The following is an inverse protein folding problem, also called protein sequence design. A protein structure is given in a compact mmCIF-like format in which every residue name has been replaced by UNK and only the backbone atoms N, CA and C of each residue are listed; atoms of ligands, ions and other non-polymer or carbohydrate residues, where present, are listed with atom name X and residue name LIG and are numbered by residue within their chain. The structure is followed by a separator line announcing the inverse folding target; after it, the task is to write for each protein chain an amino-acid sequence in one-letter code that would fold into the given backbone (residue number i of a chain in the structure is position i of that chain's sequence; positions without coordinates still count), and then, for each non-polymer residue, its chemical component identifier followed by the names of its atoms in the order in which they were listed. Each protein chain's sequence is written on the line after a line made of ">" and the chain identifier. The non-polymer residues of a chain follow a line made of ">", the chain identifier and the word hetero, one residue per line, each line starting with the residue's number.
data_IF_871405521190
#
_entry.id   IF_871405521190
#
_cell.length_a   1.000
_cell.length_b   1.000
_cell.length_c   1.000
_cell.angle_alpha   90.00
_cell.angle_beta   90.00
_cell.angle_gamma   90.00
#
_symmetry.space_group_name_H-M   'P 1'
#
loop_
_entity.id
_entity.type
_entity.pdbx_description
1 polymer ?
#
# COMPACT_ATOMS: atom_id res chain seq x y z
N UNK A 1 -44.30 43.70 -46.51
CA UNK A 1 -43.38 43.73 -45.66
C UNK A 1 -43.34 42.39 -44.23
N UNK A 2 -44.59 42.07 -44.25
CA UNK A 2 -44.64 40.59 -43.23
C UNK A 2 -44.25 39.19 -44.08
N UNK A 3 -44.07 39.54 -45.28
CA UNK A 3 -43.52 38.00 -45.66
C UNK A 3 -41.76 37.56 -45.69
N UNK A 4 -41.11 39.06 -45.87
CA UNK A 4 -39.83 39.06 -45.95
C UNK A 4 -39.68 38.74 -43.97
N UNK A 5 -40.03 38.65 -43.11
CA UNK A 5 -40.18 38.50 -42.05
C UNK A 5 -39.79 37.20 -41.48
N UNK A 6 -41.12 36.86 -42.36
CA UNK A 6 -41.04 34.98 -42.03
C UNK A 6 -40.06 34.46 -42.65
N UNK A 7 -39.02 34.56 -44.09
CA UNK A 7 -37.93 34.37 -44.60
C UNK A 7 -36.62 34.53 -43.67
N UNK A 8 -36.40 35.73 -43.19
CA UNK A 8 -35.36 35.74 -41.84
C UNK A 8 -35.23 34.91 -41.00
N UNK A 9 -36.38 34.36 -40.53
CA UNK A 9 -36.81 33.16 -39.04
C UNK A 9 -37.01 32.12 -39.68
N UNK A 10 -37.00 31.70 -40.81
CA UNK A 10 -36.67 29.92 -41.41
C UNK A 10 -35.20 30.04 -41.54
N UNK A 11 -34.30 30.78 -42.16
CA UNK A 11 -33.19 30.98 -42.71
C UNK A 11 -31.72 30.62 -41.39
N UNK A 12 -32.55 31.86 -39.65
CA UNK A 12 -31.85 31.46 -38.63
C UNK A 12 -31.80 30.40 -37.92
N UNK A 13 -32.65 28.78 -38.13
CA UNK A 13 -33.16 27.87 -37.63
C UNK A 13 -31.92 26.66 -37.97
N UNK A 14 -31.80 26.97 -39.26
CA UNK A 14 -30.99 25.53 -40.07
C UNK A 14 -29.39 26.03 -39.45
N UNK A 15 -29.16 27.29 -38.73
CA UNK A 15 -27.64 27.59 -38.21
C UNK A 15 -27.28 27.09 -36.59
N UNK A 16 -28.16 26.45 -35.78
CA UNK A 16 -28.36 25.65 -34.78
C UNK A 16 -27.81 24.32 -34.80
N UNK A 17 -27.67 24.05 -35.72
CA UNK A 17 -27.18 22.36 -35.50
C UNK A 17 -25.56 22.15 -36.24
N UNK A 18 -24.72 22.76 -34.46
CA UNK A 18 -23.36 22.44 -34.70
C UNK A 18 -24.19 20.75 -34.22
N UNK A 19 -23.51 19.96 -34.61
CA UNK A 19 -23.54 18.37 -34.14
C UNK A 19 -22.33 18.54 -33.27
N UNK A 20 -22.38 18.48 -31.93
CA UNK A 20 -21.74 18.18 -30.91
C UNK A 20 -21.24 16.77 -31.44
N UNK A 21 -19.86 16.91 -31.81
CA UNK A 21 -19.24 15.22 -31.84
C UNK A 21 -18.94 14.67 -30.13
N UNK A 22 -19.39 13.68 -29.89
CA UNK A 22 -19.14 13.08 -28.55
C UNK A 22 -18.04 12.41 -29.25
N UNK A 23 -17.02 13.62 -28.42
CA UNK A 23 -15.83 12.83 -28.47
C UNK A 23 -15.95 11.91 -26.96
N UNK A 24 -16.21 10.13 -27.59
CA UNK A 24 -16.49 8.95 -27.36
C UNK A 24 -14.58 8.16 -27.23
N UNK A 25 -14.70 8.40 -25.91
CA UNK A 25 -13.22 8.34 -25.58
C UNK A 25 -13.18 6.44 -25.97
N UNK A 26 -12.32 6.12 -27.02
CA UNK A 26 -12.29 4.80 -27.49
C UNK A 26 -12.06 3.63 -26.67
N UNK A 27 -12.78 2.86 -25.74
CA UNK A 27 -12.37 1.72 -25.03
C UNK A 27 -11.64 1.11 -26.00
N UNK A 28 -10.12 0.73 -25.52
CA UNK A 28 -9.37 -0.28 -26.08
C UNK A 28 -9.26 -1.52 -24.86
N UNK A 29 -8.71 -2.98 -25.30
CA UNK A 29 -8.72 -3.62 -24.68
C UNK A 29 -9.69 -4.91 -24.21
N UNK A 30 -10.69 -4.26 -24.69
CA UNK A 30 -12.06 -5.32 -24.55
C UNK A 30 -12.29 -6.67 -25.58
N UNK A 31 -12.64 -7.59 -24.98
CA UNK A 31 -12.29 -8.76 -25.48
C UNK A 31 -13.65 -9.18 -26.34
N UNK A 32 -14.38 -8.83 -27.43
CA UNK A 32 -15.54 -9.06 -27.99
C UNK A 32 -16.07 -10.34 -28.26
N UNK A 33 -14.76 -11.64 -28.06
CA UNK A 33 -15.23 -12.65 -28.15
C UNK A 33 -16.14 -12.94 -26.55
N UNK A 34 -16.29 -12.82 -25.84
CA UNK A 34 -16.14 -12.76 -24.23
C UNK A 34 -18.12 -11.64 -24.28
N UNK A 35 -18.98 -12.07 -23.98
CA UNK A 35 -20.13 -11.77 -23.93
C UNK A 35 -20.25 -10.52 -22.69
N UNK A 36 -20.38 -9.05 -22.07
CA UNK A 36 -20.63 -8.98 -21.03
C UNK A 36 -20.92 -9.46 -19.61
N UNK A 37 -22.32 -10.37 -20.13
CA UNK A 37 -23.32 -10.72 -19.10
C UNK A 37 -22.54 -12.14 -19.03
N UNK A 38 -21.96 -12.78 -19.74
CA UNK A 38 -21.09 -13.95 -18.98
C UNK A 38 -20.26 -14.31 -17.90
N UNK A 39 -19.28 -13.56 -18.35
CA UNK A 39 -18.09 -12.79 -17.86
C UNK A 39 -17.60 -11.40 -18.31
N UNK A 40 -17.88 -10.24 -17.39
CA UNK A 40 -17.73 -8.88 -17.26
C UNK A 40 -16.43 -8.64 -17.45
N UNK A 41 -15.61 -9.67 -16.04
CA UNK A 41 -13.51 -9.41 -16.10
C UNK A 41 -13.10 -10.09 -17.19
N UNK A 42 -13.59 -10.92 -17.81
CA UNK A 42 -12.85 -11.02 -18.82
C UNK A 42 -12.88 -10.27 -19.88
N UNK A 43 -14.35 -9.89 -20.33
CA UNK A 43 -14.82 -8.67 -21.66
C UNK A 43 -13.70 -7.82 -21.71
N UNK A 44 -13.84 -7.14 -20.37
CA UNK A 44 -12.90 -6.05 -20.32
C UNK A 44 -11.20 -6.77 -20.14
N UNK A 45 -10.82 -7.09 -19.62
CA UNK A 45 -9.51 -7.50 -19.60
C UNK A 45 -9.16 -8.69 -19.45
N UNK A 46 -9.54 -9.54 -20.86
CA UNK A 46 -9.00 -10.43 -21.44
C UNK A 46 -7.64 -9.96 -22.15
N UNK A 47 -7.30 -9.64 -22.78
CA UNK A 47 -6.29 -8.75 -23.30
C UNK A 47 -4.80 -8.51 -22.24
N UNK A 48 -5.06 -8.06 -21.58
CA UNK A 48 -4.28 -7.43 -20.43
C UNK A 48 -4.37 -8.88 -19.16
N UNK A 49 -4.90 -9.37 -18.98
CA UNK A 49 -4.75 -10.80 -18.18
C UNK A 49 -3.79 -11.92 -18.81
N UNK A 50 -4.06 -12.10 -19.87
CA UNK A 50 -3.35 -13.70 -20.57
C UNK A 50 -2.14 -12.49 -21.10
N UNK A 51 -1.42 -11.03 -21.41
CA UNK A 51 -0.55 -10.54 -21.62
C UNK A 51 0.25 -9.88 -20.66
N UNK A 52 0.03 -9.86 -19.39
CA UNK A 52 0.46 -9.15 -18.23
C UNK A 52 1.56 -10.39 -17.12
N UNK A 53 2.58 -10.64 -17.07
CA UNK A 53 2.57 -11.44 -15.85
C UNK A 53 3.41 -10.98 -14.76
N UNK A 54 2.91 -11.30 -13.87
CA UNK A 54 3.72 -10.92 -12.45
C UNK A 54 5.11 -11.11 -12.40
N UNK A 55 5.44 -9.63 -12.27
CA UNK A 55 7.28 -9.33 -11.76
C UNK A 55 7.63 -10.42 -10.53
N UNK A 56 8.68 -10.97 -10.80
CA UNK A 56 9.05 -11.74 -10.36
C UNK A 56 9.28 -11.65 -8.69
N UNK A 57 9.84 -10.15 -8.69
CA UNK A 57 9.89 -9.05 -7.34
C UNK A 57 8.37 -8.89 -6.45
N UNK A 58 7.46 -9.16 -7.25
CA UNK A 58 5.77 -9.26 -6.64
C UNK A 58 5.13 -10.50 -6.29
N UNK A 59 3.83 -10.68 -5.47
CA UNK A 59 3.37 -11.52 -5.12
C UNK A 59 2.01 -11.26 -6.27
N UNK A 60 2.13 -10.56 -6.70
CA UNK A 60 0.70 -9.96 -7.77
C UNK A 60 1.23 -8.68 -8.60
N UNK A 61 -0.14 -8.64 -9.91
CA UNK A 61 -0.25 -7.70 -10.55
C UNK A 61 -1.56 -6.76 -10.88
N UNK A 62 -1.72 -5.40 -10.44
CA UNK A 62 -2.75 -4.80 -11.35
C UNK A 62 -2.99 -3.30 -11.28
N UNK A 63 -3.77 -3.01 -11.48
CA UNK A 63 -4.30 -1.64 -12.04
C UNK A 63 -3.26 -0.12 -10.94
N UNK A 64 -3.56 -1.39 -9.52
CA UNK A 64 -2.71 -0.19 -8.78
C UNK A 64 -0.83 -0.30 -8.76
N UNK A 65 -0.19 -1.16 -9.59
CA UNK A 65 0.80 -0.98 -9.50
C UNK A 65 1.12 0.41 -10.53
N UNK A 66 0.60 0.33 -11.79
CA UNK A 66 0.55 1.12 -13.27
C UNK A 66 0.52 2.53 -12.26
N UNK A 67 0.26 3.03 -11.23
CA UNK A 67 0.19 4.30 -10.31
C UNK A 67 1.30 4.08 -9.77
N UNK A 68 1.43 3.46 -8.53
CA UNK A 68 2.24 3.19 -7.41
C UNK A 68 3.57 2.48 -7.93
N UNK A 69 3.88 2.04 -9.39
CA UNK A 69 5.73 1.66 -9.44
C UNK A 69 6.59 3.25 -10.17
N UNK A 70 5.54 4.05 -10.37
CA UNK A 70 5.94 5.28 -11.11
C UNK A 70 6.06 6.28 -10.12
N UNK A 71 5.19 6.24 -9.35
CA UNK A 71 5.62 7.02 -7.86
C UNK A 71 6.44 6.48 -7.11
N UNK A 72 6.77 5.49 -7.10
CA UNK A 72 8.19 4.84 -5.77
C UNK A 72 9.29 5.23 -6.57
N UNK A 73 9.53 5.21 -7.81
CA UNK A 73 10.59 5.90 -8.38
C UNK A 73 10.89 7.02 -8.58
N UNK A 74 9.53 7.83 -8.70
CA UNK A 74 9.49 9.81 -8.38
C UNK A 74 9.78 9.76 -6.42
N UNK A 75 9.56 9.25 -6.10
CA UNK A 75 9.69 9.16 -4.33
C UNK A 75 11.53 8.82 -4.29
N UNK A 76 11.82 8.00 -4.69
CA UNK A 76 13.81 7.28 -4.51
C UNK A 76 14.25 8.60 -4.93
N UNK A 77 13.60 8.94 -7.01
CA UNK A 77 14.78 10.31 -6.97
C UNK A 77 14.45 11.76 -6.27
N UNK A 78 13.74 11.88 -5.34
CA UNK A 78 13.28 12.51 -4.15
C UNK A 78 14.20 12.61 -3.01
N UNK A 79 14.48 11.04 -2.40
CA UNK A 79 15.00 10.87 -1.44
C UNK A 79 16.76 11.14 -1.80
N UNK A 80 16.77 10.21 -3.29
CA UNK A 80 18.45 10.50 -3.03
C UNK A 80 19.01 12.21 -3.51
N UNK A 81 17.62 13.11 -4.22
CA UNK A 81 18.17 14.03 -4.10
C UNK A 81 18.63 15.08 -2.95
N UNK A 82 17.73 14.08 -1.73
CA UNK A 82 18.01 15.00 -0.49
C UNK A 82 18.86 14.46 0.02
N UNK A 83 19.15 13.32 -0.06
CA UNK A 83 20.33 12.38 0.83
C UNK A 83 21.96 13.16 0.27
N UNK A 84 21.79 13.03 -0.92
CA UNK A 84 22.91 13.73 -1.75
C UNK A 84 23.58 15.52 -0.99
N UNK A 85 22.72 16.02 -0.96
CA UNK A 85 22.98 17.64 -0.27
C UNK A 85 22.94 17.45 0.82
N UNK A 86 23.88 18.52 1.56
CA UNK A 86 23.89 19.17 3.10
C UNK A 86 22.74 20.15 3.35
N UNK A 87 22.46 19.52 4.17
CA UNK A 87 21.10 20.35 4.86
C UNK A 87 21.30 21.00 6.40
N UNK A 88 20.59 21.81 6.86
CA UNK A 88 21.32 22.31 8.47
C UNK A 88 20.55 21.15 9.00
N UNK A 89 21.41 21.18 9.90
CA UNK A 89 21.15 20.15 11.12
C UNK A 89 19.79 20.17 12.29
N UNK A 90 19.45 18.86 11.87
CA UNK A 90 18.07 18.97 12.82
C UNK A 90 16.97 19.25 11.52
N UNK A 91 17.19 19.70 10.58
CA UNK A 91 16.04 19.88 9.35
C UNK A 91 15.53 19.06 8.95
N UNK A 92 14.22 18.78 8.11
CA UNK A 92 13.97 17.85 7.95
C UNK A 92 14.09 16.86 6.72
N UNK A 93 14.83 17.91 5.88
CA UNK A 93 15.02 16.84 4.71
C UNK A 93 16.95 16.09 5.30
N UNK A 94 17.28 16.67 6.35
CA UNK A 94 18.75 16.26 7.06
C UNK A 94 18.15 14.90 7.65
N UNK A 95 16.70 15.31 8.39
CA UNK A 95 16.32 13.63 8.89
C UNK A 95 15.64 12.54 8.07
N UNK A 96 15.41 13.13 6.64
CA UNK A 96 15.07 12.27 5.92
C UNK A 96 15.81 11.32 5.13
N UNK A 97 16.77 12.64 4.63
CA UNK A 97 18.21 12.27 4.03
C UNK A 97 18.75 11.10 4.35
N UNK A 98 19.12 11.39 5.67
CA UNK A 98 19.89 10.39 6.77
C UNK A 98 19.31 8.82 6.68
N UNK A 99 17.81 9.35 7.09
CA UNK A 99 17.11 8.29 7.70
C UNK A 99 17.09 7.03 6.03
N UNK A 100 17.06 7.82 4.73
CA UNK A 100 17.21 7.25 3.48
C UNK A 100 18.34 6.45 3.48
N UNK A 101 19.54 7.04 3.56
CA UNK A 101 20.96 6.30 3.29
C UNK A 101 21.28 5.49 4.42
N UNK A 102 20.77 5.64 5.73
CA UNK A 102 21.01 4.31 6.51
C UNK A 102 20.26 3.13 5.88
N UNK A 103 19.45 3.11 5.27
CA UNK A 103 18.88 1.79 4.62
C UNK A 103 19.10 1.72 3.56
N UNK A 104 19.72 2.11 3.28
CA UNK A 104 20.57 2.23 1.56
C UNK A 104 22.28 1.68 1.46
N UNK A 105 22.50 1.46 2.94
CA UNK A 105 23.93 1.55 3.07
C UNK A 105 24.41 0.10 3.34
N UNK A 106 24.19 -0.80 2.35
CA UNK A 106 24.23 -2.34 3.12
C UNK A 106 25.43 -2.86 3.52
N UNK A 107 26.96 -2.32 2.76
CA UNK A 107 27.97 -2.50 3.43
C UNK A 107 27.86 -2.37 4.69
N UNK A 108 27.76 -1.10 5.39
CA UNK A 108 27.44 -1.11 6.86
C UNK A 108 26.54 -1.76 7.33
N UNK A 109 25.58 -1.68 6.99
CA UNK A 109 24.26 -2.99 7.60
C UNK A 109 24.86 -4.95 7.75
N UNK A 110 25.48 -4.82 6.53
CA UNK A 110 26.31 -6.36 6.32
C UNK A 110 27.27 -6.40 7.52
N UNK A 111 28.25 -5.40 7.83
CA UNK A 111 29.43 -5.14 8.72
C UNK A 111 29.39 -5.11 10.28
N UNK A 112 27.90 -5.03 9.87
CA UNK A 112 27.09 -4.67 11.47
C UNK A 112 27.28 -5.89 12.45
N UNK A 113 26.00 -6.67 11.32
CA UNK A 113 25.57 -7.91 11.64
C UNK A 113 24.38 -7.86 12.72
N UNK A 114 23.88 -8.59 13.32
CA UNK A 114 22.75 -8.78 14.46
C UNK A 114 23.66 -7.73 15.79
N UNK A 115 24.70 -7.26 15.45
CA UNK A 115 24.96 -6.17 16.69
C UNK A 115 24.04 -5.29 17.50
N UNK A 116 23.68 -4.54 16.79
CA UNK A 116 22.29 -3.86 17.28
C UNK A 116 21.31 -4.31 17.87
N UNK A 117 20.93 -5.65 18.02
CA UNK A 117 19.78 -5.91 18.68
C UNK A 117 20.26 -6.95 19.77
N UNK A 118 21.22 -7.16 19.89
CA UNK A 118 22.50 -7.96 21.06
C UNK A 118 21.38 -7.38 22.18
N UNK A 119 21.19 -6.13 22.49
CA UNK A 119 20.63 -5.22 23.89
C UNK A 119 19.14 -5.95 24.37
N UNK A 120 18.87 -5.84 23.20
CA UNK A 120 17.29 -6.37 23.02
C UNK A 120 17.02 -7.77 23.19
N UNK A 121 17.43 -8.50 22.76
CA UNK A 121 17.86 -10.31 22.56
C UNK A 121 18.33 -10.55 24.73
N UNK A 122 19.40 -9.93 25.07
CA UNK A 122 19.88 -9.97 26.34
C UNK A 122 18.87 -9.40 27.42
N UNK A 123 17.88 -8.77 26.77
CA UNK A 123 16.88 -8.03 28.06
C UNK A 123 16.07 -9.73 27.45
N UNK A 124 15.08 -10.00 26.95
CA UNK A 124 14.60 -10.90 26.49
C UNK A 124 15.15 -12.16 27.51
N UNK A 125 16.32 -12.27 27.08
CA UNK A 125 16.75 -13.68 27.94
C UNK A 125 16.95 -13.34 29.79
N UNK A 126 16.74 -12.21 30.18
CA UNK A 126 16.49 -12.18 31.58
C UNK A 126 15.23 -12.28 32.04
N UNK A 127 14.45 -12.31 30.97
CA UNK A 127 12.79 -12.46 31.52
C UNK A 127 12.67 -13.67 31.82
N UNK A 128 12.18 -14.35 33.43
CA UNK A 128 11.96 -15.13 34.12
C UNK A 128 11.04 -15.40 34.54
N UNK A 129 9.90 -14.52 35.10
CA UNK A 129 8.59 -14.46 35.16
C UNK A 129 7.44 -13.76 34.44
N UNK A 130 6.68 -13.59 34.90
CA UNK A 130 5.44 -13.17 33.83
C UNK A 130 5.46 -11.63 34.92
N UNK A 131 5.70 -10.88 35.46
CA UNK A 131 5.72 -9.71 35.59
C UNK A 131 6.99 -9.04 34.91
N UNK A 132 7.83 -9.48 35.02
CA UNK A 132 9.18 -9.44 34.27
C UNK A 132 9.24 -9.39 32.52
N UNK A 133 8.00 -10.36 32.01
CA UNK A 133 7.59 -10.52 30.59
C UNK A 133 6.30 -9.46 30.37
N UNK A 134 5.63 -8.76 31.39
CA UNK A 134 4.90 -7.79 30.95
C UNK A 134 5.55 -6.80 31.28
N UNK A 135 6.39 -6.20 31.67
CA UNK A 135 7.42 -5.01 32.12
C UNK A 135 7.86 -4.97 30.41
N UNK A 136 8.86 -6.35 30.45
CA UNK A 136 9.41 -6.01 28.94
C UNK A 136 8.29 -5.46 27.43
N UNK A 137 7.06 -6.15 27.78
CA UNK A 137 6.05 -5.83 26.38
C UNK A 137 5.73 -4.61 26.55
N UNK A 138 5.26 -3.71 28.00
CA UNK A 138 4.73 -2.80 27.93
C UNK A 138 6.07 -1.73 27.77
N UNK A 139 7.30 -1.56 27.97
CA UNK A 139 8.57 -1.19 27.10
C UNK A 139 8.33 -1.29 25.80
N UNK A 140 8.33 -1.96 25.32
CA UNK A 140 8.71 -2.06 23.82
C UNK A 140 7.17 -1.98 22.79
N UNK A 141 6.30 -1.77 23.40
CA UNK A 141 4.86 -1.28 23.18
C UNK A 141 5.34 0.34 23.11
N UNK A 142 6.09 0.85 23.69
CA UNK A 142 6.38 2.51 23.80
C UNK A 142 7.60 2.87 22.31
N UNK A 143 8.08 1.55 22.41
CA UNK A 143 8.60 2.01 20.99
C UNK A 143 8.37 1.28 19.56
N UNK A 144 7.02 0.96 19.11
CA UNK A 144 6.44 0.33 18.56
C UNK A 144 6.37 -0.72 17.64
N UNK A 145 7.23 -1.61 19.21
CA UNK A 145 6.78 -2.90 19.33
C UNK A 145 6.09 -4.14 20.29
N UNK A 146 5.04 -3.78 18.97
CA UNK A 146 4.04 -4.74 19.89
C UNK A 146 4.21 -6.74 19.51
N UNK A 147 4.01 -6.95 20.92
CA UNK A 147 4.35 -8.83 20.59
C UNK A 147 3.15 -9.63 21.12
N UNK A 148 2.79 -9.71 22.31
CA UNK A 148 1.29 -9.89 23.00
C UNK A 148 0.12 -9.27 22.62
N UNK A 149 -0.07 -7.84 22.99
CA UNK A 149 -1.39 -6.69 22.87
C UNK A 149 -0.53 -5.59 21.91
N UNK A 150 -1.38 -5.13 21.27
CA UNK A 150 -1.11 -3.90 20.56
C UNK A 150 -1.90 -2.47 21.45
N UNK A 151 -1.33 -1.68 21.68
CA UNK A 151 -2.26 -0.43 22.29
C UNK A 151 -1.86 0.82 21.38
N UNK A 152 -3.04 1.31 21.29
CA UNK A 152 -3.07 2.56 20.32
C UNK A 152 -3.85 3.60 21.11
N UNK A 153 -3.89 4.80 20.66
CA UNK A 153 -5.01 6.03 21.27
C UNK A 153 -5.82 5.78 20.03
N UNK A 154 -7.00 6.48 19.45
CA UNK A 154 -8.00 6.74 18.90
C UNK A 154 -9.43 6.76 19.28
N UNK A 155 -10.17 7.42 18.37
CA UNK A 155 -11.06 7.68 18.79
C UNK A 155 -12.41 6.99 19.39
N UNK A 156 -13.25 7.24 20.37
CA UNK A 156 -14.05 5.97 20.92
C UNK A 156 -15.05 6.39 19.60
N UNK A 157 -15.58 4.68 19.66
CA UNK A 157 -16.51 4.41 18.70
C UNK A 157 -17.79 4.54 19.02
N UNK A 158 -18.36 5.11 20.33
CA UNK A 158 -19.28 5.67 20.15
C UNK A 158 -19.39 7.20 21.03
N UNK A 159 -18.07 7.60 21.00
CA UNK A 159 -18.55 9.25 20.79
C UNK A 159 -16.70 9.75 20.52
N UNK A 160 -17.37 9.80 19.27
CA UNK A 160 -15.99 10.39 18.09
C UNK A 160 -15.18 11.86 18.52
N UNK A 161 -16.04 12.27 19.48
CA UNK A 161 -14.95 14.08 19.55
C UNK A 161 -14.14 13.30 20.68
N UNK A 162 -14.21 12.34 21.35
CA UNK A 162 -13.20 11.70 22.43
C UNK A 162 -12.18 10.73 21.83
N UNK A 163 -10.97 10.51 22.60
CA UNK A 163 -10.12 9.39 22.68
C UNK A 163 -10.46 8.82 23.52
N UNK A 164 -9.87 7.41 23.40
CA UNK A 164 -9.80 6.28 24.43
C UNK A 164 -8.46 5.83 24.22
N UNK A 165 -8.09 5.08 24.93
CA UNK A 165 -6.91 3.91 25.09
C UNK A 165 -7.96 2.24 24.09
N UNK A 166 -6.96 2.01 23.20
CA UNK A 166 -7.52 0.89 22.09
C UNK A 166 -6.63 -0.51 22.84
N UNK A 167 -6.66 -1.55 22.86
CA UNK A 167 -6.45 -2.76 22.87
C UNK A 167 -6.36 -3.91 21.78
N UNK A 168 -5.90 -3.97 21.32
CA UNK A 168 -6.09 -5.25 20.17
C UNK A 168 -5.25 -6.32 20.18
N UNK A 169 -5.85 -7.26 19.91
CA UNK A 169 -5.26 -8.99 19.83
C UNK A 169 -4.03 -8.68 18.54
N UNK A 170 -2.56 -9.55 19.18
CA UNK A 170 -1.45 -9.38 17.71
C UNK A 170 -0.57 -10.53 18.46
N UNK A 171 0.55 -10.53 18.21
CA UNK A 171 1.59 -11.53 18.35
C UNK A 171 1.39 -13.02 17.58
N UNK A 172 0.91 -12.91 16.80
CA UNK A 172 0.75 -13.79 15.72
C UNK A 172 2.02 -13.48 14.59
N UNK A 173 2.46 -14.57 14.16
CA UNK A 173 3.95 -14.34 12.87
C UNK A 173 3.67 -14.50 11.32
N UNK A 174 2.24 -15.63 11.33
CA UNK A 174 1.57 -15.75 9.96
C UNK A 174 0.27 -14.95 9.75
N UNK A 175 0.03 -14.82 8.90
CA UNK A 175 -0.82 -13.84 8.32
C UNK A 175 -1.93 -13.62 9.16
N UNK A 176 -2.63 -14.98 9.58
CA UNK A 176 -3.72 -14.82 10.05
C UNK A 176 -3.80 -15.67 11.11
N UNK A 177 -5.12 -16.14 11.65
CA UNK A 177 -5.41 -17.30 12.72
C UNK A 177 -5.45 -18.64 11.96
N UNK A 178 -6.16 -18.85 11.31
CA UNK A 178 -6.65 -20.20 10.38
C UNK A 178 -5.41 -20.90 9.93
N UNK A 179 -4.09 -20.00 9.60
CA UNK A 179 -2.92 -20.66 9.48
C UNK A 179 -2.23 -21.24 10.87
N UNK A 180 -2.83 -21.27 11.44
CA UNK A 180 -2.31 -22.35 12.54
C UNK A 180 -3.46 -23.95 12.96
N UNK A 181 -3.88 -23.63 12.25
CA UNK A 181 -5.19 -24.45 12.45
C UNK A 181 -5.74 -25.38 11.37
N UNK A 182 -5.70 -24.62 10.13
CA UNK A 182 -6.29 -25.55 8.85
C UNK A 182 -4.66 -26.55 8.68
N UNK A 183 -5.05 -27.72 8.03
CA UNK A 183 -3.79 -28.67 7.91
C UNK A 183 -4.34 -29.69 6.09
N UNK A 184 -4.53 -28.30 5.58
CA UNK A 184 -4.42 -28.28 3.91
C UNK A 184 -3.11 -28.53 3.68
N UNK A 185 -2.76 -29.16 2.26
CA UNK A 185 -0.96 -29.29 2.27
C UNK A 185 -0.42 -27.90 1.76
N UNK A 186 -1.14 -26.91 1.10
CA UNK A 186 -0.54 -25.73 1.15
C UNK A 186 0.12 -24.97 2.17
N UNK A 187 -1.35 -25.06 3.56
CA UNK A 187 -0.81 -24.42 4.62
C UNK A 187 -0.03 -24.85 5.65
N UNK A 188 0.14 -26.21 5.61
CA UNK A 188 1.09 -27.17 5.98
C UNK A 188 2.57 -26.94 5.57
N UNK A 189 2.54 -26.63 3.93
CA UNK A 189 3.65 -26.15 3.85
C UNK A 189 4.64 -24.86 4.27
N UNK A 190 3.26 -24.04 4.54
CA UNK A 190 3.82 -22.35 5.02
C UNK A 190 3.89 -22.29 6.56
N UNK A 191 3.02 -23.13 7.29
CA UNK A 191 3.52 -23.66 8.72
C UNK A 191 5.04 -24.40 9.12
N UNK A 192 5.18 -25.28 7.80
CA UNK A 192 6.86 -26.07 8.12
C UNK A 192 8.03 -24.91 7.76
N UNK A 193 7.79 -23.81 6.88
CA UNK A 193 8.44 -22.93 6.80
C UNK A 193 8.73 -21.90 7.77
N UNK A 194 7.84 -21.38 8.19
CA UNK A 194 7.81 -20.65 9.34
C UNK A 194 8.39 -20.88 10.23
N UNK A 195 8.51 -22.92 10.80
CA UNK A 195 9.63 -22.92 12.02
C UNK A 195 10.99 -22.68 12.06
N UNK A 196 11.53 -22.78 10.83
CA UNK A 196 12.91 -23.07 10.68
C UNK A 196 13.29 -21.72 9.66
#
# INVERSE_FOLDING_TARGET
>A
MKNILTLFVALFTLASCTTREKKVTEITGLDLTKKPGDNFFMYVNKKWYDSTPIPSSQSGVGAYMFMNYPQRIRLQGILDSVSQTQHPAGSIEQKVGDFYVSGMDTLTIDKRGYQPIKPILSRIEGINNVPSLMNFVANEIKVGNASIMAFGVGPDDKNSSMNVAHAYQTGIGLPDRDYYFKTDAPTVTIQNAYKN
#
